data_IF_777370787716
#
_entry.id   IF_777370787716
#
_cell.length_a   1.000
_cell.length_b   1.000
_cell.length_c   1.000
_cell.angle_alpha   90.00
_cell.angle_beta   90.00
_cell.angle_gamma   90.00
#
_symmetry.space_group_name_H-M   'P 1'
#
loop_
_entity.id
_entity.type
_entity.pdbx_description
1 polymer ?
#
# COMPACT_ATOMS: atom_id res chain seq x y z
N UNK A 1 22.35 41.29 3.35
CA UNK A 1 21.90 39.99 2.74
C UNK A 1 20.41 39.94 2.52
N UNK A 2 19.82 40.97 1.53
CA UNK A 2 18.70 40.53 1.31
C UNK A 2 18.14 39.10 0.84
N UNK A 3 17.67 38.09 1.50
CA UNK A 3 16.68 37.33 1.23
C UNK A 3 16.00 37.67 0.02
N UNK A 4 16.03 37.03 -1.26
CA UNK A 4 15.31 37.33 -2.43
C UNK A 4 14.07 36.87 -2.13
N UNK A 5 13.40 38.09 -2.08
CA UNK A 5 11.87 37.67 -1.57
C UNK A 5 11.53 36.84 -2.71
N UNK A 6 11.92 36.64 -3.86
CA UNK A 6 11.05 35.30 -5.14
C UNK A 6 11.86 34.42 -5.13
N UNK A 7 12.68 33.86 -4.08
CA UNK A 7 13.43 32.29 -3.97
C UNK A 7 12.27 31.66 -2.77
N UNK A 8 11.04 32.33 -2.17
CA UNK A 8 10.06 31.82 -1.39
C UNK A 8 9.01 30.96 -2.30
N UNK A 9 8.44 31.69 -3.33
CA UNK A 9 7.68 31.30 -4.04
C UNK A 9 7.91 30.10 -5.26
N UNK A 10 9.24 30.27 -5.28
CA UNK A 10 9.84 28.75 -6.76
C UNK A 10 9.85 27.77 -5.24
N UNK A 11 10.80 28.17 -4.21
CA UNK A 11 10.39 27.27 -2.77
C UNK A 11 9.18 25.82 -3.04
N UNK A 12 8.51 27.04 -2.43
CA UNK A 12 7.01 26.71 -2.09
C UNK A 12 6.77 25.04 -3.29
N UNK A 13 6.60 26.19 -4.83
CA UNK A 13 6.52 25.51 -5.97
C UNK A 13 7.02 24.44 -6.35
N UNK A 14 8.34 24.04 -5.69
CA UNK A 14 9.38 22.88 -5.99
C UNK A 14 8.78 21.91 -4.34
N UNK A 15 8.42 22.75 -3.64
CA UNK A 15 8.01 21.82 -2.71
C UNK A 15 6.51 20.65 -2.56
N UNK A 16 5.70 21.82 -3.25
CA UNK A 16 4.40 20.99 -3.44
C UNK A 16 4.27 19.68 -4.53
N UNK A 17 5.15 20.54 -5.59
CA UNK A 17 5.45 19.45 -6.80
C UNK A 17 6.13 17.81 -6.00
N UNK A 18 6.92 18.16 -5.18
CA UNK A 18 7.43 16.70 -4.43
C UNK A 18 6.37 16.23 -3.95
N UNK A 19 5.45 16.94 -2.93
CA UNK A 19 4.12 16.38 -2.34
C UNK A 19 3.45 15.76 -3.36
N UNK A 20 3.02 16.09 -4.48
CA UNK A 20 1.97 16.11 -5.41
C UNK A 20 2.74 14.53 -6.26
N UNK A 21 3.95 14.57 -6.87
CA UNK A 21 4.45 13.10 -7.29
C UNK A 21 4.89 12.08 -6.24
N UNK A 22 4.71 12.55 -4.78
CA UNK A 22 4.21 11.36 -4.31
C UNK A 22 2.98 11.20 -3.53
N UNK A 23 2.47 12.08 -3.70
CA UNK A 23 0.78 11.39 -3.46
C UNK A 23 0.37 10.78 -4.70
N UNK A 24 0.87 11.17 -5.93
CA UNK A 24 0.60 10.32 -7.42
C UNK A 24 1.38 9.36 -6.91
N UNK A 25 1.94 8.92 -6.74
CA UNK A 25 2.66 7.51 -6.53
C UNK A 25 1.95 6.80 -5.49
N UNK A 26 1.62 7.17 -4.05
CA UNK A 26 0.93 6.54 -3.49
C UNK A 26 -0.39 5.74 -3.71
N UNK A 27 -0.83 6.67 -4.99
CA UNK A 27 -2.36 6.35 -5.61
C UNK A 27 -1.98 5.31 -6.26
N UNK A 28 -0.92 5.19 -7.50
CA UNK A 28 -0.97 4.29 -8.34
C UNK A 28 -0.76 3.11 -7.69
N UNK A 29 0.43 3.39 -6.27
CA UNK A 29 0.50 1.93 -5.78
C UNK A 29 -0.88 1.10 -5.25
N UNK A 30 -1.48 2.19 -4.77
CA UNK A 30 -3.17 1.33 -4.11
C UNK A 30 -3.81 0.88 -5.17
N UNK A 31 -3.56 1.68 -6.44
CA UNK A 31 -4.42 1.25 -7.18
C UNK A 31 -4.27 -0.29 -7.88
N UNK A 32 -2.89 -0.17 -8.26
CA UNK A 32 -2.28 -1.61 -9.03
C UNK A 32 -2.39 -2.45 -8.15
N UNK A 33 -2.33 -2.38 -6.88
CA UNK A 33 -2.52 -3.22 -5.67
C UNK A 33 -4.03 -3.71 -5.38
N UNK A 34 -5.01 -3.29 -5.79
CA UNK A 34 -6.20 -3.14 -5.56
C UNK A 34 -6.75 -3.83 -6.89
N UNK A 35 -6.31 -3.75 -7.97
CA UNK A 35 -6.90 -4.11 -9.55
C UNK A 35 -6.02 -6.07 -8.97
N UNK A 36 -4.63 -6.35 -8.37
CA UNK A 36 -4.14 -7.57 -8.69
C UNK A 36 -5.13 -8.12 -7.37
N UNK A 37 -5.80 -7.36 -6.75
CA UNK A 37 -6.27 -8.54 -5.76
C UNK A 37 -7.73 -8.61 -6.40
N UNK A 38 -8.40 -7.98 -6.91
CA UNK A 38 -9.61 -8.28 -7.68
C UNK A 38 -9.35 -8.73 -8.42
N UNK A 39 -8.31 -9.09 -9.12
CA UNK A 39 -7.84 -10.30 -10.60
C UNK A 39 -7.57 -11.53 -9.78
N UNK A 40 -7.00 -11.60 -8.64
CA UNK A 40 -6.73 -12.78 -7.81
C UNK A 40 -8.26 -13.57 -7.51
N UNK A 41 -8.67 -12.49 -7.21
CA UNK A 41 -10.24 -12.81 -6.65
C UNK A 41 -11.36 -13.10 -7.81
N UNK A 42 -10.85 -13.19 -8.93
CA UNK A 42 -11.90 -12.74 -10.25
C UNK A 42 -13.48 -13.88 -10.16
N UNK A 43 -13.26 -14.76 -9.47
CA UNK A 43 -14.26 -15.98 -9.48
C UNK A 43 -15.03 -15.21 -8.09
N UNK A 44 -14.56 -14.56 -7.20
CA UNK A 44 -15.44 -14.20 -6.24
C UNK A 44 -16.11 -13.14 -6.50
N UNK A 45 -15.17 -11.99 -7.46
CA UNK A 45 -15.68 -10.71 -8.26
C UNK A 45 -17.01 -11.46 -9.10
N UNK A 46 -16.94 -12.43 -9.52
CA UNK A 46 -18.01 -12.68 -11.04
C UNK A 46 -19.20 -13.07 -10.28
N UNK A 47 -18.71 -14.03 -8.98
CA UNK A 47 -20.10 -14.20 -7.85
C UNK A 47 -20.61 -13.43 -7.08
N UNK A 48 -20.18 -12.37 -7.06
CA UNK A 48 -20.49 -10.86 -6.44
C UNK A 48 -21.59 -9.97 -7.37
N UNK A 49 -21.09 -10.13 -8.71
CA UNK A 49 -21.71 -9.18 -9.44
C UNK A 49 -23.35 -10.26 -10.05
N UNK A 50 -23.05 -11.59 -10.28
CA UNK A 50 -24.04 -12.21 -10.38
C UNK A 50 -25.00 -12.14 -9.29
N UNK A 51 -24.97 -12.44 -8.26
CA UNK A 51 -25.69 -12.47 -7.30
C UNK A 51 -26.33 -11.12 -6.62
N UNK A 52 -25.59 -9.60 -6.83
CA UNK A 52 -26.11 -8.51 -6.99
C UNK A 52 -27.32 -8.35 -8.59
N UNK A 53 -26.83 -8.61 -9.26
CA UNK A 53 -27.67 -8.30 -10.14
C UNK A 53 -28.86 -9.36 -10.32
N UNK A 54 -29.33 -10.60 -9.35
CA UNK A 54 -30.56 -11.28 -9.57
C UNK A 54 -31.31 -10.26 -8.06
N UNK A 55 -30.54 -9.90 -6.75
CA UNK A 55 -31.26 -9.87 -5.60
C UNK A 55 -31.37 -8.00 -5.60
N UNK A 56 -30.44 -7.60 -6.41
CA UNK A 56 -30.48 -6.00 -6.89
C UNK A 56 -29.71 -4.92 -5.67
N UNK A 57 -29.72 -6.03 -4.29
CA UNK A 57 -28.64 -5.67 -3.06
C UNK A 57 -28.39 -6.78 -2.42
N UNK A 58 -26.93 -6.89 -1.84
CA UNK A 58 -26.12 -7.93 -0.93
C UNK A 58 -25.83 -6.74 0.17
N UNK A 59 -25.93 -7.92 1.24
CA UNK A 59 -26.24 -7.43 2.78
C UNK A 59 -24.92 -7.61 3.13
N UNK A 60 -24.07 -7.35 4.63
CA UNK A 60 -22.61 -8.13 5.02
C UNK A 60 -22.79 -9.55 5.00
N UNK A 61 -23.63 -9.93 5.25
CA UNK A 61 -23.81 -11.46 5.59
C UNK A 61 -23.92 -12.27 4.07
N UNK A 62 -24.31 -11.68 3.18
CA UNK A 62 -23.82 -12.66 1.83
C UNK A 62 -22.83 -12.29 1.29
N UNK A 63 -22.51 -10.99 1.05
CA UNK A 63 -20.72 -10.41 1.24
C UNK A 63 -20.04 -11.85 1.71
N UNK A 64 -20.15 -12.12 2.60
CA UNK A 64 -19.25 -12.88 3.48
C UNK A 64 -19.52 -13.79 3.35
N UNK A 65 -20.38 -14.63 2.81
CA UNK A 65 -20.61 -16.16 2.32
C UNK A 65 -20.31 -16.16 0.99
N UNK A 66 -20.22 -15.14 -0.02
CA UNK A 66 -19.40 -15.38 -1.21
C UNK A 66 -18.31 -15.18 -1.20
N UNK A 67 -17.17 -14.79 -0.09
CA UNK A 67 -16.02 -14.61 0.51
C UNK A 67 -15.85 -16.04 0.95
N UNK A 68 -16.39 -16.46 2.00
CA UNK A 68 -16.42 -17.54 2.33
C UNK A 68 -16.03 -18.88 1.50
N UNK A 69 -16.88 -19.16 0.45
CA UNK A 69 -16.80 -19.77 -0.95
C UNK A 69 -15.81 -19.63 -1.95
N UNK A 70 -15.67 -18.48 -2.42
CA UNK A 70 -14.76 -17.61 -3.31
C UNK A 70 -13.85 -17.58 -3.03
N UNK A 71 -13.76 -16.31 -1.83
CA UNK A 71 -12.43 -15.80 -1.38
C UNK A 71 -10.97 -16.96 -1.58
N UNK A 72 -9.85 -15.89 -2.40
CA UNK A 72 -8.70 -16.47 -2.34
C UNK A 72 -7.80 -15.18 -1.43
N UNK A 73 -8.09 -15.94 -0.10
CA UNK A 73 -7.15 -14.89 0.76
C UNK A 73 -5.50 -15.67 0.92
N UNK A 74 -5.00 -15.01 0.23
CA UNK A 74 -3.43 -15.03 0.60
C UNK A 74 -3.20 -14.31 1.65
N UNK A 75 -2.75 -14.51 3.27
CA UNK A 75 -1.85 -13.76 3.95
C UNK A 75 -1.35 -12.60 3.53
N UNK A 76 -1.24 -11.64 3.54
CA UNK A 76 -0.85 -10.07 3.09
C UNK A 76 0.44 -9.96 3.50
N UNK A 77 1.34 -10.13 2.96
CA UNK A 77 2.84 -9.50 3.65
C UNK A 77 2.51 -8.07 3.49
N UNK A 78 3.22 -7.72 5.02
CA UNK A 78 2.30 -6.95 5.74
C UNK A 78 2.20 -5.34 5.34
N UNK A 79 1.25 -4.79 5.28
CA UNK A 79 0.94 -3.04 4.47
C UNK A 79 0.67 -2.91 5.87
N UNK A 80 0.85 -2.66 6.89
CA UNK A 80 1.03 -1.51 8.10
C UNK A 80 2.22 -0.84 8.20
N UNK A 81 2.19 0.90 8.39
CA UNK A 81 3.24 1.05 8.44
C UNK A 81 4.02 0.41 9.68
N UNK A 82 3.13 0.24 10.28
CA UNK A 82 3.82 -0.58 11.37
C UNK A 82 5.00 -1.50 11.22
N UNK A 83 4.60 -2.39 10.10
CA UNK A 83 5.24 -3.38 9.45
C UNK A 83 6.53 -3.54 8.95
N UNK A 84 6.44 -2.10 8.29
CA UNK A 84 7.34 -1.96 7.06
C UNK A 84 8.13 -1.07 8.41
N UNK A 85 8.16 -0.54 9.40
CA UNK A 85 8.99 -0.05 10.41
C UNK A 85 9.72 -1.24 10.84
N UNK A 86 8.52 -2.12 11.42
CA UNK A 86 9.33 -3.35 12.33
C UNK A 86 10.45 -4.21 11.17
N UNK A 87 9.87 -4.54 9.75
CA UNK A 87 11.00 -4.77 9.05
C UNK A 87 12.85 -3.89 8.18
N UNK A 88 12.20 -2.65 8.28
CA UNK A 88 13.32 -1.72 8.10
C UNK A 88 14.01 -2.04 9.45
N UNK A 89 13.76 -1.99 11.03
CA UNK A 89 13.95 -1.92 12.44
C UNK A 89 14.98 -3.81 12.61
N UNK A 90 14.56 -4.46 12.07
CA UNK A 90 14.86 -5.66 11.86
C UNK A 90 16.29 -5.89 10.40
N UNK A 91 16.14 -5.16 9.80
CA UNK A 91 17.52 -5.17 8.31
C UNK A 91 18.52 -4.32 9.34
N UNK A 92 17.95 -3.08 9.87
CA UNK A 92 19.31 -2.44 10.78
C UNK A 92 19.90 -3.17 11.20
N UNK A 93 19.07 -4.39 12.24
CA UNK A 93 19.92 -4.74 13.78
C UNK A 93 20.63 -5.47 12.80
N UNK A 94 20.45 -6.36 11.66
CA UNK A 94 21.08 -6.97 10.67
C UNK A 94 22.95 -6.91 10.74
N UNK A 95 22.56 -5.28 9.52
CA UNK A 95 23.97 -4.64 9.26
C UNK A 95 24.81 -4.59 10.75
N UNK A 96 24.05 -3.90 11.80
CA UNK A 96 24.91 -3.49 13.13
C UNK A 96 25.58 -4.74 13.52
N UNK A 97 25.22 -6.02 13.43
CA UNK A 97 25.30 -7.10 14.18
C UNK A 97 26.85 -7.65 13.31
N UNK A 98 26.38 -7.44 11.62
CA UNK A 98 27.49 -8.11 10.39
C UNK A 98 28.78 -6.96 10.47
N UNK A 99 28.53 -5.99 11.14
CA UNK A 99 29.58 -4.89 11.01
C UNK A 99 30.56 -4.56 12.17
N UNK A 100 29.86 -5.59 13.41
CA UNK A 100 30.89 -5.85 14.48
C UNK A 100 31.83 -6.84 14.55
N UNK A 101 31.15 -7.98 13.41
CA UNK A 101 32.37 -8.90 12.90
C UNK A 101 33.72 -8.47 12.52
N UNK A 102 33.76 -7.17 11.87
CA UNK A 102 34.85 -7.45 10.80
C UNK A 102 35.81 -6.29 11.47
N UNK A 103 35.21 -5.85 12.78
CA UNK A 103 36.37 -5.01 13.68
C UNK A 103 36.99 -5.58 14.82
N UNK A 104 37.11 -7.13 14.50
CA UNK A 104 38.04 -7.95 15.49
C UNK A 104 38.86 -8.92 14.38
N UNK A 105 39.46 -8.31 13.69
CA UNK A 105 40.89 -8.81 13.52
C UNK A 105 42.23 -7.73 13.51
#
# INVERSE_FOLDING_TARGET
>A
MAINDNMWPTFIAWYCQEIDLEALKILNLCYERAKEMMQQNRTLMDALVNELVEKKSLIKEDIARLVQLHGLIKPKMPISILDIRDAKRRELQEVISNGKETDKS
#
